data_IF_564775661023
#
_entry.id   IF_564775661023
#
_cell.length_a   1.000
_cell.length_b   1.000
_cell.length_c   1.000
_cell.angle_alpha   90.00
_cell.angle_beta   90.00
_cell.angle_gamma   90.00
#
_symmetry.space_group_name_H-M   'P 1'
#
loop_
_entity.id
_entity.type
_entity.pdbx_description
1 polymer ?
#
# COMPACT_ATOMS: atom_id res chain seq x y z
N UNK A 1 3.13 -6.81 11.72
CA UNK A 1 2.43 -6.27 11.71
C UNK A 1 1.66 -5.46 10.13
N UNK A 2 0.82 -6.24 9.62
CA UNK A 2 0.54 -5.56 8.63
C UNK A 2 0.38 -4.12 8.39
N UNK A 3 0.68 -3.45 7.47
CA UNK A 3 1.21 -1.92 7.30
C UNK A 3 -0.53 -1.60 7.25
N UNK A 4 -1.27 -2.18 6.58
CA UNK A 4 -2.82 -1.52 5.91
C UNK A 4 -3.89 -1.88 7.30
N UNK A 5 -3.28 -2.84 8.08
CA UNK A 5 -4.13 -3.32 9.61
C UNK A 5 -3.75 -2.46 10.99
N UNK A 6 -2.63 -1.06 10.98
CA UNK A 6 -2.21 -0.96 11.76
C UNK A 6 -3.47 -0.17 12.56
N UNK A 7 -3.99 0.11 12.03
CA UNK A 7 -5.52 0.95 12.62
C UNK A 7 -6.28 0.15 13.62
N UNK A 8 -6.58 -0.93 12.79
CA UNK A 8 -7.55 -2.83 13.75
C UNK A 8 -6.85 -2.88 14.38
N UNK A 9 -5.31 -3.29 14.49
CA UNK A 9 -4.82 -3.05 15.78
C UNK A 9 -4.95 -2.33 16.98
N UNK A 10 -4.89 -1.02 16.19
CA UNK A 10 -4.72 0.37 17.27
C UNK A 10 -6.33 0.31 18.12
N UNK A 11 -7.51 -0.61 16.94
CA UNK A 11 -9.04 0.04 17.74
C UNK A 11 -9.13 -1.15 18.64
N UNK A 12 -8.16 -2.22 18.31
CA UNK A 12 -8.35 -3.25 19.24
C UNK A 12 -8.16 -3.24 20.72
N UNK A 13 -6.82 -2.81 20.55
CA UNK A 13 -5.37 -1.94 21.82
C UNK A 13 -6.37 -1.06 22.69
N UNK A 14 -7.21 0.19 21.90
CA UNK A 14 -7.93 0.65 22.77
C UNK A 14 -9.28 0.16 23.48
N UNK A 15 -9.97 -0.75 22.96
CA UNK A 15 -11.13 -1.59 23.45
C UNK A 15 -10.23 -1.96 24.34
N UNK A 16 -9.17 -3.04 24.86
CA UNK A 16 -9.04 -3.63 26.11
C UNK A 16 -8.31 -2.97 26.98
N UNK A 17 -7.94 -1.24 26.84
CA UNK A 17 -7.93 -0.58 26.86
C UNK A 17 -9.14 0.25 28.15
N UNK A 18 -10.13 0.39 27.39
CA UNK A 18 -11.46 0.80 28.27
C UNK A 18 -11.82 -0.48 29.06
N UNK A 19 -11.39 -1.85 28.44
CA UNK A 19 -11.97 -2.89 29.82
C UNK A 19 -11.44 -2.58 30.79
N UNK A 20 -10.27 -2.09 30.62
CA UNK A 20 -9.03 -2.13 32.46
C UNK A 20 -9.71 -0.96 32.92
N UNK A 21 -9.65 0.43 32.38
CA UNK A 21 -9.95 1.81 32.86
C UNK A 21 -11.11 1.54 33.68
N UNK A 22 -10.67 1.67 35.35
CA UNK A 22 -12.01 1.91 36.25
C UNK A 22 -12.55 3.29 35.95
N UNK A 23 -14.14 2.96 36.39
CA UNK A 23 -15.19 4.14 36.01
C UNK A 23 -15.40 4.89 34.74
N UNK A 24 -15.18 3.65 34.03
CA UNK A 24 -15.09 4.02 32.16
C UNK A 24 -16.37 2.72 31.81
N UNK A 25 -17.75 3.05 31.18
CA UNK A 25 -18.32 2.29 30.51
C UNK A 25 -17.55 1.61 29.74
N UNK A 26 -18.11 0.42 29.18
CA UNK A 26 -17.16 -0.32 28.65
C UNK A 26 -17.38 -0.62 26.76
N UNK A 27 -18.43 0.38 26.80
CA UNK A 27 -19.14 0.54 25.47
C UNK A 27 -19.29 -0.72 24.77
N UNK A 28 -19.54 -2.11 25.25
CA UNK A 28 -19.80 -3.35 24.37
C UNK A 28 -20.69 -3.21 23.39
N UNK A 29 -22.09 -3.04 23.42
CA UNK A 29 -23.04 -2.98 22.76
C UNK A 29 -22.28 -2.11 21.65
N UNK A 30 -21.60 -0.99 21.74
CA UNK A 30 -21.49 -0.07 20.55
C UNK A 30 -20.34 -0.34 19.87
N UNK A 31 -19.28 -1.15 20.49
CA UNK A 31 -18.53 -1.97 19.78
C UNK A 31 -18.69 -2.82 18.87
N UNK A 32 -19.79 -3.73 19.36
CA UNK A 32 -20.49 -5.09 18.80
C UNK A 32 -21.15 -4.53 17.49
N UNK A 33 -21.69 -2.99 17.48
CA UNK A 33 -22.66 -2.24 16.64
C UNK A 33 -21.27 -2.37 15.27
N UNK A 34 -20.36 -2.06 15.86
CA UNK A 34 -19.16 -0.73 15.01
C UNK A 34 -18.87 -2.45 14.22
N UNK A 35 -18.46 -3.27 14.51
CA UNK A 35 -18.12 -4.50 13.86
C UNK A 35 -19.11 -5.60 12.97
N UNK A 36 -19.84 -5.07 13.76
CA UNK A 36 -21.02 -6.06 13.28
C UNK A 36 -21.93 -5.43 12.18
N UNK A 37 -22.31 -4.00 11.95
CA UNK A 37 -23.41 -3.02 11.41
C UNK A 37 -23.66 -3.24 10.28
N UNK A 38 -22.99 -4.00 9.30
CA UNK A 38 -23.48 -4.35 8.11
C UNK A 38 -23.78 -5.46 8.18
N UNK A 39 -23.98 -6.74 9.19
CA UNK A 39 -24.72 -7.96 9.38
C UNK A 39 -25.49 -8.10 9.82
N UNK A 40 -25.84 -6.96 10.51
CA UNK A 40 -27.30 -6.74 11.58
C UNK A 40 -28.88 -6.75 10.43
N UNK A 41 -29.40 -8.00 10.58
CA UNK A 41 -30.60 -7.87 9.35
C UNK A 41 -31.26 -7.32 10.07
N UNK A 42 -32.32 -6.46 8.91
CA UNK A 42 -33.43 -5.67 9.25
C UNK A 42 -35.06 -6.27 8.70
N UNK A 43 -35.88 -6.35 8.70
CA UNK A 43 -37.00 -6.67 8.80
C UNK A 43 -37.45 -6.58 7.31
N UNK A 44 -38.30 -6.94 6.62
CA UNK A 44 -38.22 -7.10 5.20
C UNK A 44 -39.02 -5.49 4.98
N UNK A 45 -38.84 -4.75 4.43
CA UNK A 45 -40.30 -3.14 4.25
C UNK A 45 -39.87 -2.32 5.49
N UNK A 46 -39.16 -2.94 6.00
CA UNK A 46 -38.70 -2.01 7.52
C UNK A 46 -38.04 -0.36 7.40
N UNK A 47 -37.41 -0.14 6.36
CA UNK A 47 -36.25 0.65 5.75
C UNK A 47 -37.19 1.78 5.55
N UNK A 48 -37.57 3.41 6.31
CA UNK A 48 -38.15 4.01 5.54
C UNK A 48 -37.22 4.90 5.04
N UNK A 49 -37.76 5.62 3.54
CA UNK A 49 -37.06 7.05 2.88
C UNK A 49 -37.12 8.29 3.92
N UNK A 50 -35.67 8.24 3.92
CA UNK A 50 -35.41 9.46 4.89
C UNK A 50 -34.79 10.70 3.75
N UNK A 51 -35.34 11.36 3.96
CA UNK A 51 -34.91 13.12 2.84
C UNK A 51 -33.68 12.95 2.59
N UNK A 52 -32.72 13.20 1.47
CA UNK A 52 -31.32 13.39 1.48
C UNK A 52 -30.04 12.25 2.08
N UNK A 53 -30.78 11.29 2.28
CA UNK A 53 -29.87 9.51 2.34
C UNK A 53 -30.20 9.19 1.16
N UNK A 54 -29.15 7.86 0.69
CA UNK A 54 -28.98 7.07 0.06
C UNK A 54 -30.09 5.46 0.59
N UNK A 55 -30.12 4.69 0.06
CA UNK A 55 -30.88 3.53 0.68
C UNK A 55 -29.84 3.25 2.05
N UNK A 56 -28.59 2.70 1.68
CA UNK A 56 -27.60 2.29 2.28
C UNK A 56 -27.75 3.32 3.28
N UNK A 57 -27.34 4.40 3.22
CA UNK A 57 -27.53 5.12 4.43
C UNK A 57 -28.65 5.46 5.37
N UNK A 58 -29.53 5.44 4.68
CA UNK A 58 -31.01 4.99 5.67
C UNK A 58 -31.06 3.11 6.28
N UNK A 59 -30.70 2.55 5.85
CA UNK A 59 -30.83 1.26 6.65
C UNK A 59 -28.96 0.94 7.57
N UNK A 60 -28.46 1.92 7.19
CA UNK A 60 -27.59 2.22 8.12
C UNK A 60 -27.83 2.96 9.91
N UNK A 61 -28.58 3.90 9.21
CA UNK A 61 -29.12 4.56 10.45
C UNK A 61 -30.21 3.96 11.16
N UNK A 62 -30.90 3.13 10.83
CA UNK A 62 -32.00 1.80 11.13
C UNK A 62 -31.41 1.29 11.38
N UNK A 63 -30.39 0.65 11.68
CA UNK A 63 -29.52 -0.44 11.94
C UNK A 63 -28.72 0.49 13.72
N UNK A 64 -28.42 1.56 13.50
CA UNK A 64 -27.49 2.47 14.54
C UNK A 64 -28.98 2.78 15.49
N UNK A 65 -29.96 2.97 15.18
CA UNK A 65 -31.47 3.23 15.61
C UNK A 65 -31.78 2.21 16.74
N UNK A 66 -31.54 0.80 16.56
CA UNK A 66 -31.47 -0.48 17.74
C UNK A 66 -30.70 -0.46 19.23
N UNK A 67 -29.55 1.10 18.68
CA UNK A 67 -28.62 1.07 19.92
C UNK A 67 -29.81 1.80 20.74
N UNK A 68 -29.87 1.77 22.73
CA UNK A 68 -30.70 2.79 23.43
C UNK A 68 -30.09 4.29 23.28
N UNK A 69 -28.51 4.89 23.07
CA UNK A 69 -28.35 5.82 22.83
C UNK A 69 -29.11 6.71 21.65
N UNK A 70 -29.03 5.95 20.47
CA UNK A 70 -29.22 6.32 19.22
C UNK A 70 -31.10 6.11 18.92
N UNK A 71 -31.50 5.83 19.72
CA UNK A 71 -33.41 4.90 19.41
C UNK A 71 -34.16 6.20 18.54
N UNK A 72 -33.81 7.59 18.86
CA UNK A 72 -34.48 8.37 18.35
C UNK A 72 -33.85 9.40 17.01
N UNK A 73 -32.44 8.88 16.84
CA UNK A 73 -31.75 9.36 15.72
C UNK A 73 -32.15 9.88 14.21
N UNK A 74 -33.17 8.80 13.33
CA UNK A 74 -33.43 9.74 12.73
C UNK A 74 -34.89 10.78 12.82
N UNK A 75 -35.67 10.68 13.73
CA UNK A 75 -36.60 12.20 14.02
C UNK A 75 -35.32 13.22 14.45
N UNK A 76 -34.23 12.93 15.49
CA UNK A 76 -33.43 14.24 15.63
C UNK A 76 -32.57 14.66 13.96
N UNK A 77 -32.18 13.71 13.31
CA UNK A 77 -31.51 14.41 12.27
C UNK A 77 -32.28 15.11 10.96
N UNK A 78 -33.55 14.62 11.03
CA UNK A 78 -34.84 15.41 10.08
C UNK A 78 -35.59 16.57 10.55
N UNK A 79 -35.20 16.50 11.62
CA UNK A 79 -35.22 17.71 12.90
C UNK A 79 -33.94 18.69 12.63
N UNK A 80 -32.86 18.30 12.18
CA UNK A 80 -31.97 19.62 12.27
C UNK A 80 -31.86 19.91 10.50
N UNK A 81 -31.93 21.32 10.54
CA UNK A 81 -31.88 22.07 9.54
C UNK A 81 -30.28 22.43 9.08
N UNK A 82 -29.06 22.06 9.78
CA UNK A 82 -27.89 21.72 9.87
C UNK A 82 -26.82 20.72 8.97
N UNK A 83 -28.32 19.30 8.95
CA UNK A 83 -27.69 17.89 8.87
C UNK A 83 -27.27 17.81 7.71
N UNK A 84 -28.06 18.68 6.40
CA UNK A 84 -27.68 18.43 5.17
C UNK A 84 -26.24 19.27 4.81
N UNK A 85 -25.81 20.35 5.41
CA UNK A 85 -24.70 20.99 5.26
C UNK A 85 -23.85 19.96 5.77
N UNK A 86 -23.46 19.45 7.02
CA UNK A 86 -22.64 18.40 7.61
C UNK A 86 -22.38 17.15 6.67
N UNK A 87 -23.58 16.72 6.29
CA UNK A 87 -23.27 15.50 5.51
C UNK A 87 -22.62 15.79 4.50
N UNK A 88 -22.81 17.06 3.54
CA UNK A 88 -21.80 16.93 2.14
C UNK A 88 -20.48 17.75 2.39
N UNK A 89 -20.09 18.04 3.92
CA UNK A 89 -18.91 18.79 4.34
C UNK A 89 -17.64 17.80 3.98
N UNK A 90 -16.40 18.39 3.94
CA UNK A 90 -15.24 17.73 3.19
C UNK A 90 -14.42 16.92 4.53
N UNK A 91 -15.23 17.43 5.93
CA UNK A 91 -14.77 16.91 6.87
C UNK A 91 -15.55 16.74 8.16
N UNK A 92 -16.43 16.08 7.89
CA UNK A 92 -18.20 15.90 8.64
C UNK A 92 -17.33 15.50 10.11
N UNK A 93 -16.06 14.53 10.50
CA UNK A 93 -15.53 13.92 11.58
C UNK A 93 -15.24 14.85 12.13
N UNK A 94 -14.79 16.31 11.92
CA UNK A 94 -14.33 16.88 12.67
C UNK A 94 -15.48 17.91 13.82
N UNK A 95 -16.45 17.78 13.15
CA UNK A 95 -17.93 18.82 13.73
C UNK A 95 -19.31 17.71 13.62
N UNK A 96 -19.12 16.36 14.42
CA UNK A 96 -20.01 15.56 14.52
C UNK A 96 -21.12 15.90 15.41
N UNK A 97 -22.10 16.21 15.20
CA UNK A 97 -23.21 17.11 16.12
C UNK A 97 -23.47 15.97 17.87
N UNK A 98 -23.62 16.27 18.55
CA UNK A 98 -23.77 15.74 19.66
C UNK A 98 -25.36 15.23 20.32
N UNK A 99 -25.94 16.56 19.89
CA UNK A 99 -27.28 16.28 19.68
C UNK A 99 -28.38 15.39 19.08
N UNK A 100 -27.55 14.45 18.38
CA UNK A 100 -28.50 12.80 17.39
C UNK A 100 -28.55 12.13 18.52
N UNK A 101 -27.84 11.87 19.93
CA UNK A 101 -27.86 10.46 20.77
C UNK A 101 -28.34 11.18 21.66
N UNK A 102 -28.53 10.55 22.54
CA UNK A 102 -29.69 10.61 23.80
C UNK A 102 -29.50 11.31 24.99
N UNK A 103 -27.88 10.62 25.02
CA UNK A 103 -27.00 11.69 26.21
C UNK A 103 -25.98 11.52 25.94
N UNK A 104 -25.04 12.58 25.37
CA UNK A 104 -23.93 12.88 25.21
C UNK A 104 -22.84 12.19 26.34
N UNK A 105 -22.38 11.94 25.99
CA UNK A 105 -21.21 10.78 26.51
C UNK A 105 -20.06 12.13 27.62
N UNK A 106 -20.22 11.90 29.42
CA UNK A 106 -19.63 12.55 30.00
C UNK A 106 -18.05 12.62 29.40
N UNK A 107 -17.42 11.83 29.12
CA UNK A 107 -16.00 11.57 28.47
C UNK A 107 -15.66 11.82 26.87
N UNK A 108 -14.27 12.42 26.35
CA UNK A 108 -13.92 12.23 25.10
C UNK A 108 -14.14 11.17 24.85
N UNK A 109 -14.24 10.01 25.26
CA UNK A 109 -13.82 8.61 25.24
C UNK A 109 -14.41 8.13 24.29
N UNK A 110 -16.32 8.31 25.32
CA UNK A 110 -17.49 8.02 24.78
C UNK A 110 -18.00 8.55 23.86
N UNK A 111 -17.73 10.36 23.77
CA UNK A 111 -18.29 11.18 22.58
C UNK A 111 -17.49 10.56 21.09
N UNK A 112 -15.93 10.05 21.02
CA UNK A 112 -15.29 9.39 20.15
C UNK A 112 -15.98 8.00 19.74
N UNK A 113 -16.50 7.32 20.73
CA UNK A 113 -16.89 6.17 20.02
C UNK A 113 -18.54 6.21 19.74
N UNK A 114 -19.16 7.48 20.52
CA UNK A 114 -20.57 7.87 19.41
C UNK A 114 -20.05 8.40 18.18
N UNK A 115 -18.99 9.21 17.81
CA UNK A 115 -18.79 9.79 16.60
C UNK A 115 -18.70 9.12 15.63
N UNK A 116 -17.83 7.90 16.17
CA UNK A 116 -17.27 7.08 15.29
C UNK A 116 -18.36 6.12 14.52
N UNK A 117 -19.37 5.61 15.52
CA UNK A 117 -20.66 5.16 14.84
C UNK A 117 -21.51 5.93 13.80
N UNK A 118 -21.55 7.59 14.55
CA UNK A 118 -21.73 8.54 13.33
C UNK A 118 -21.65 8.42 12.19
N UNK A 119 -20.06 8.25 11.87
CA UNK A 119 -19.49 8.47 10.57
C UNK A 119 -19.34 7.37 9.91
N UNK A 120 -19.41 5.97 10.57
CA UNK A 120 -19.91 5.06 9.64
C UNK A 120 -21.00 4.78 9.07
N UNK A 121 -22.39 5.20 9.96
CA UNK A 121 -23.42 5.36 9.45
C UNK A 121 -23.90 6.26 8.03
N UNK A 122 -23.06 7.42 8.08
CA UNK A 122 -23.62 8.52 7.35
C UNK A 122 -22.49 8.65 6.19
N UNK A 123 -21.47 8.74 6.64
CA UNK A 123 -20.04 9.01 5.49
C UNK A 123 -19.03 8.11 6.01
N UNK A 124 -19.14 6.84 5.76
CA UNK A 124 -18.39 5.88 5.45
C UNK A 124 -16.92 5.90 4.81
N UNK A 125 -17.04 6.76 4.19
CA UNK A 125 -15.68 7.31 3.29
C UNK A 125 -14.61 7.99 4.36
N UNK A 126 -15.38 8.37 5.41
CA UNK A 126 -14.47 8.94 5.95
C UNK A 126 -14.32 8.35 7.77
N UNK A 127 -14.34 6.66 7.71
CA UNK A 127 -14.21 6.00 8.52
C UNK A 127 -12.99 5.95 9.32
N UNK A 128 -11.97 5.73 8.47
CA UNK A 128 -10.57 5.71 8.66
C UNK A 128 -10.06 7.31 8.95
N UNK A 129 -10.45 8.52 8.81
CA UNK A 129 -10.45 9.35 9.73
C UNK A 129 -10.89 9.58 10.94
N UNK A 130 -12.04 9.09 11.13
CA UNK A 130 -12.66 9.02 12.56
C UNK A 130 -12.16 7.92 13.53
N UNK A 131 -11.58 6.91 12.68
CA UNK A 131 -11.06 5.86 13.69
C UNK A 131 -9.74 6.41 14.26
N UNK A 132 -8.65 6.99 13.30
CA UNK A 132 -7.36 7.45 13.81
C UNK A 132 -7.67 8.85 14.97
N UNK A 133 -9.03 9.43 14.67
CA UNK A 133 -9.41 10.16 16.29
C UNK A 133 -9.48 9.36 17.21
N UNK A 134 -10.46 8.63 17.55
CA UNK A 134 -10.80 7.69 18.27
C UNK A 134 -9.42 7.12 18.89
N UNK A 135 -8.60 6.37 18.27
CA UNK A 135 -7.70 5.88 18.57
C UNK A 135 -6.19 7.01 19.54
N UNK A 136 -6.71 7.88 19.01
CA UNK A 136 -5.89 9.44 19.50
C UNK A 136 -6.31 9.38 20.43
N UNK A 137 -7.64 9.71 20.84
CA UNK A 137 -8.25 10.02 21.95
C UNK A 137 -7.90 9.23 23.03
N UNK A 138 -8.06 8.10 22.68
CA UNK A 138 -7.97 6.80 23.68
C UNK A 138 -6.75 6.36 24.26
N UNK A 139 -5.66 6.52 23.52
CA UNK A 139 -4.11 5.89 23.53
C UNK A 139 -3.20 7.20 23.28
N UNK A 140 -3.80 8.49 22.78
CA UNK A 140 -2.87 9.22 22.59
C UNK A 140 -2.13 9.49 21.14
N UNK A 141 -1.84 11.22 20.92
CA UNK A 141 -0.80 11.58 20.05
C UNK A 141 -0.20 10.85 19.65
N UNK A 142 1.19 10.35 20.68
CA UNK A 142 2.34 9.48 20.72
C UNK A 142 2.36 8.32 20.12
N UNK A 143 1.29 7.45 20.89
CA UNK A 143 0.85 6.27 20.36
C UNK A 143 1.09 6.40 18.65
N UNK A 144 0.06 7.11 17.99
CA UNK A 144 -0.22 7.18 16.73
C UNK A 144 0.83 7.37 15.86
N UNK A 145 1.63 8.36 15.92
CA UNK A 145 3.11 8.48 16.14
C UNK A 145 3.80 7.52 15.72
N UNK A 146 4.10 6.63 17.08
CA UNK A 146 5.03 5.44 16.74
C UNK A 146 4.20 4.53 15.89
N UNK A 147 3.25 4.51 15.79
CA UNK A 147 2.22 3.45 14.36
C UNK A 147 2.48 3.82 13.39
N UNK A 148 3.13 5.03 13.12
CA UNK A 148 3.49 5.38 11.45
C UNK A 148 4.38 5.94 11.22
N UNK A 149 5.62 5.34 12.16
CA UNK A 149 7.17 5.35 12.14
C UNK A 149 7.17 4.39 10.98
N UNK A 150 8.27 4.47 9.96
CA UNK A 150 8.83 3.78 9.05
C UNK A 150 9.71 2.41 9.74
N UNK A 151 9.42 1.27 9.08
CA UNK A 151 10.28 -0.05 9.87
C UNK A 151 11.39 0.88 9.75
N UNK A 152 12.41 0.57 10.79
CA UNK A 152 13.73 0.51 10.56
C UNK A 152 14.20 -0.77 11.01
N UNK A 153 14.34 -1.63 9.68
CA UNK A 153 14.49 -3.05 9.29
C UNK A 153 16.79 -2.68 9.76
N UNK A 154 16.96 -1.87 9.53
CA UNK A 154 18.63 -1.67 9.99
C UNK A 154 18.66 -1.93 11.37
N UNK A 155 18.19 -1.32 11.80
CA UNK A 155 17.77 -1.70 13.87
C UNK A 155 17.74 -2.89 13.97
N UNK A 156 16.56 -3.54 13.39
CA UNK A 156 16.13 -4.84 13.90
C UNK A 156 17.21 -5.79 13.71
N UNK A 157 17.52 -5.73 12.62
CA UNK A 157 18.63 -6.76 12.37
C UNK A 157 19.84 -6.75 13.06
N UNK A 158 20.06 -5.53 12.83
CA UNK A 158 21.40 -5.67 14.19
C UNK A 158 21.39 -5.81 15.45
N UNK A 159 19.81 -5.14 16.08
CA UNK A 159 20.39 -5.48 17.11
C UNK A 159 19.52 -6.34 17.95
N UNK A 160 18.57 -6.62 17.14
CA UNK A 160 17.28 -7.28 17.99
C UNK A 160 17.57 -8.86 17.32
N UNK A 161 18.07 -9.22 16.16
CA UNK A 161 17.80 -10.34 15.42
C UNK A 161 19.11 -11.12 15.64
N UNK A 162 19.17 -12.49 16.19
CA UNK A 162 20.21 -13.17 16.98
C UNK A 162 20.46 -14.16 15.51
N UNK A 163 22.19 -14.73 15.53
CA UNK A 163 22.58 -14.89 14.44
C UNK A 163 22.21 -16.35 14.07
N UNK A 164 21.26 -17.03 14.69
CA UNK A 164 20.73 -18.32 14.66
C UNK A 164 19.05 -18.21 14.68
N UNK A 165 18.72 -16.37 14.18
CA UNK A 165 17.29 -16.72 14.29
C UNK A 165 17.22 -16.14 12.60
N UNK A 166 16.63 -16.73 12.16
CA UNK A 166 16.01 -16.99 10.85
C UNK A 166 15.30 -15.47 10.63
N UNK A 167 15.22 -14.45 9.51
CA UNK A 167 14.69 -13.64 9.44
C UNK A 167 13.87 -13.74 8.30
N UNK A 168 12.49 -14.08 8.16
CA UNK A 168 11.11 -14.31 7.75
C UNK A 168 10.81 -12.50 6.78
N UNK A 169 10.81 -12.25 5.31
CA UNK A 169 10.37 -11.31 4.66
C UNK A 169 9.15 -12.27 3.74
N UNK A 170 8.07 -11.73 4.63
CA UNK A 170 6.90 -12.41 4.34
C UNK A 170 6.15 -11.33 3.18
N UNK A 171 5.69 -11.39 1.94
CA UNK A 171 4.74 -10.77 1.12
C UNK A 171 3.65 -11.56 0.67
N UNK A 172 2.84 -10.50 -0.22
CA UNK A 172 1.40 -10.38 -0.94
C UNK A 172 2.30 -11.10 -2.00
N UNK A 173 1.28 -12.03 -2.69
CA UNK A 173 1.35 -12.58 -4.17
C UNK A 173 2.10 -11.29 -5.00
N UNK A 174 2.78 -11.22 -5.77
CA UNK A 174 3.30 -10.49 -7.36
C UNK A 174 4.13 -9.11 -6.11
N UNK A 175 4.54 -9.45 -5.24
CA UNK A 175 5.72 -8.29 -4.09
C UNK A 175 6.93 -9.45 -3.73
N UNK A 176 8.08 -8.69 -4.31
CA UNK A 176 9.61 -9.44 -3.55
C UNK A 176 9.97 -8.32 -2.81
N UNK A 177 10.62 -9.15 -1.82
CA UNK A 177 11.14 -8.51 -0.23
C UNK A 177 12.54 -8.28 -0.64
N UNK A 178 13.07 -8.90 -1.54
CA UNK A 178 14.62 -9.17 -2.00
C UNK A 178 15.62 -8.34 -1.70
N UNK A 179 14.61 -6.94 -2.25
CA UNK A 179 15.40 -5.74 -2.64
C UNK A 179 15.84 -5.00 -0.96
N UNK A 180 14.49 -5.10 -0.33
CA UNK A 180 15.06 -4.35 0.87
C UNK A 180 16.27 -5.36 1.71
N UNK A 181 16.28 -6.72 1.38
CA UNK A 181 17.78 -6.90 1.85
C UNK A 181 18.76 -6.72 1.13
N UNK A 182 18.89 -6.76 0.22
CA UNK A 182 19.88 -6.20 -0.82
C UNK A 182 20.49 -5.16 -0.69
N UNK A 183 19.30 -4.00 -0.54
CA UNK A 183 19.57 -2.43 0.25
C UNK A 183 20.33 -2.71 1.68
N UNK A 184 19.80 -3.27 2.56
CA UNK A 184 19.93 -3.08 3.48
C UNK A 184 21.68 -3.87 3.87
N UNK A 185 22.47 -4.57 2.91
CA UNK A 185 23.72 -5.49 3.10
C UNK A 185 24.50 -4.57 2.20
N UNK A 186 23.92 -3.89 1.32
CA UNK A 186 24.63 -2.63 1.29
C UNK A 186 24.87 -1.71 1.98
N UNK A 187 23.81 -1.68 2.58
CA UNK A 187 24.20 -0.20 3.74
C UNK A 187 25.34 -0.45 4.62
N UNK A 188 25.03 -1.91 5.40
CA UNK A 188 26.19 -2.50 6.45
C UNK A 188 27.55 -3.02 5.49
N UNK A 189 27.87 -2.91 4.44
CA UNK A 189 28.89 -3.63 3.81
C UNK A 189 28.99 -4.84 3.83
N UNK A 190 27.96 -5.80 3.40
CA UNK A 190 28.23 -7.07 4.06
C UNK A 190 27.60 -7.52 3.01
N UNK A 191 28.63 -9.43 2.58
CA UNK A 191 28.52 -9.64 1.52
C UNK A 191 27.28 -10.52 2.01
N UNK A 192 26.67 -10.56 0.61
CA UNK A 192 25.52 -11.46 0.64
C UNK A 192 25.15 -12.47 -0.44
N UNK A 193 24.68 -13.66 -0.04
CA UNK A 193 24.51 -15.06 -1.25
C UNK A 193 23.23 -14.87 -1.34
N UNK A 194 22.92 -15.05 -2.77
CA UNK A 194 21.23 -14.92 -2.75
C UNK A 194 20.67 -16.42 -3.58
N UNK A 195 20.09 -17.02 -3.17
CA UNK A 195 19.53 -18.20 -3.97
C UNK A 195 18.17 -18.19 -4.03
N UNK A 196 17.87 -18.84 -5.12
CA UNK A 196 16.24 -18.84 -5.11
C UNK A 196 16.14 -20.54 -5.47
N UNK A 197 15.32 -20.88 -4.49
CA UNK A 197 14.70 -22.27 -4.20
C UNK A 197 13.70 -22.78 -5.16
N UNK A 198 13.97 -23.57 -5.72
CA UNK A 198 12.89 -24.29 -6.31
C UNK A 198 13.60 -25.49 -7.69
N UNK A 199 14.54 -25.98 -7.12
CA UNK A 199 14.98 -27.60 -7.59
C UNK A 199 16.14 -28.24 -6.51
N UNK A 200 16.42 -29.14 -6.82
CA UNK A 200 17.29 -30.04 -6.08
C UNK A 200 18.56 -29.39 -5.79
N UNK A 201 18.63 -28.86 -7.23
CA UNK A 201 20.50 -27.93 -7.30
C UNK A 201 20.33 -26.55 -6.26
N UNK A 202 18.76 -26.05 -6.36
CA UNK A 202 18.50 -24.84 -5.58
C UNK A 202 19.23 -25.09 -3.69
N UNK A 203 18.19 -26.29 -3.25
CA UNK A 203 18.68 -26.81 -2.21
C UNK A 203 20.14 -27.18 -1.50
N UNK A 204 20.92 -27.85 -2.40
CA UNK A 204 22.38 -27.88 -2.53
C UNK A 204 22.94 -26.63 -2.41
N UNK A 205 22.98 -25.69 -3.38
CA UNK A 205 23.41 -24.67 -3.39
C UNK A 205 23.31 -23.53 -1.67
N UNK A 206 21.62 -23.68 -1.00
CA UNK A 206 21.81 -23.02 -0.12
C UNK A 206 22.12 -23.59 1.39
N UNK A 207 22.62 -25.27 1.22
CA UNK A 207 23.38 -26.18 1.84
C UNK A 207 24.53 -25.67 2.43
N UNK A 208 25.18 -25.32 1.15
CA UNK A 208 26.55 -24.95 0.57
C UNK A 208 26.67 -23.45 1.37
N UNK A 209 26.07 -22.86 0.69
CA UNK A 209 25.99 -21.36 1.59
C UNK A 209 25.97 -20.63 2.75
N UNK A 210 24.49 -22.04 2.93
CA UNK A 210 24.94 -21.63 4.86
C UNK A 210 25.97 -21.89 5.92
N UNK A 211 26.82 -22.99 5.18
CA UNK A 211 27.59 -24.09 5.75
C UNK A 211 28.82 -22.92 5.88
N UNK A 212 28.90 -22.42 4.62
CA UNK A 212 30.16 -21.13 4.71
C UNK A 212 29.88 -19.96 5.07
N UNK A 213 28.83 -19.56 5.36
CA UNK A 213 28.47 -18.18 5.68
C UNK A 213 28.30 -18.42 7.62
N UNK A 214 27.72 -19.56 7.52
CA UNK A 214 28.30 -19.86 9.39
C UNK A 214 29.24 -19.80 9.77
N UNK A 215 30.20 -20.24 9.15
CA UNK A 215 31.91 -20.00 9.57
C UNK A 215 32.73 -18.28 9.17
N UNK A 216 32.13 -17.67 8.14
CA UNK A 216 32.76 -16.50 8.20
C UNK A 216 31.76 -15.29 8.47
N UNK A 217 30.36 -15.41 8.98
CA UNK A 217 29.57 -14.38 9.26
C UNK A 217 28.96 -13.47 8.18
N UNK A 218 28.99 -14.08 6.89
CA UNK A 218 28.19 -13.70 6.20
C UNK A 218 27.06 -13.50 5.92
N UNK A 219 25.83 -13.12 5.19
CA UNK A 219 24.74 -12.62 4.87
C UNK A 219 24.64 -14.25 3.98
N UNK A 220 22.92 -14.72 4.07
CA UNK A 220 22.56 -15.26 2.72
C UNK A 220 20.90 -15.41 3.17
N UNK A 221 20.36 -14.85 1.47
CA UNK A 221 19.14 -14.95 1.85
C UNK A 221 18.91 -15.75 0.43
N UNK A 222 17.72 -16.85 0.95
CA UNK A 222 17.13 -17.90 -0.26
C UNK A 222 15.55 -16.85 -0.65
N UNK A 223 15.23 -17.61 -2.03
CA UNK A 223 14.67 -16.67 -2.27
C UNK A 223 13.22 -17.79 -2.54
N UNK A 224 11.92 -17.69 -2.01
CA UNK A 224 11.01 -18.19 -2.46
C UNK A 224 10.75 -19.29 -2.17
N UNK A 225 11.47 -19.81 -0.47
CA UNK A 225 10.84 -20.49 0.03
C UNK A 225 9.59 -21.43 0.49
N UNK A 226 8.52 -20.71 0.29
CA UNK A 226 7.11 -21.16 -0.17
C UNK A 226 6.89 -21.93 -0.88
N UNK A 227 7.66 -22.03 -2.16
CA UNK A 227 7.70 -23.61 -3.07
C UNK A 227 8.34 -24.51 -2.31
N UNK A 228 8.94 -24.55 -1.54
CA UNK A 228 9.69 -25.94 -1.09
C UNK A 228 9.76 -25.89 0.60
N UNK A 229 7.97 -26.22 0.75
CA UNK A 229 7.16 -26.02 2.49
C UNK A 229 8.42 -27.73 2.67
N UNK A 230 8.19 -28.70 2.56
CA UNK A 230 8.87 -29.96 2.93
C UNK A 230 10.50 -29.44 3.03
N UNK A 231 11.48 -28.73 2.39
CA UNK A 231 12.60 -28.44 2.21
C UNK A 231 12.79 -27.58 4.22
N UNK A 232 12.29 -27.01 4.12
CA UNK A 232 11.74 -25.64 4.94
C UNK A 232 11.94 -26.56 6.48
N UNK A 233 10.97 -27.70 6.32
CA UNK A 233 11.47 -28.62 7.69
C UNK A 233 12.64 -28.77 8.05
N UNK A 234 13.25 -29.46 7.09
CA UNK A 234 14.90 -29.67 7.13
C UNK A 234 15.57 -28.48 7.58
N UNK A 235 15.32 -27.33 6.93
CA UNK A 235 16.09 -26.16 7.23
C UNK A 235 16.04 -25.78 9.03
N UNK A 236 14.60 -25.68 9.14
CA UNK A 236 14.20 -25.15 10.69
C UNK A 236 15.34 -26.38 11.30
N UNK A 237 15.28 -27.62 11.29
CA UNK A 237 16.27 -28.84 12.05
C UNK A 237 17.71 -28.18 12.15
N UNK A 238 17.80 -27.52 10.90
CA UNK A 238 19.49 -27.36 10.62
C UNK A 238 19.80 -26.38 11.48
N UNK A 239 18.98 -25.34 11.46
CA UNK A 239 18.75 -24.10 12.17
C UNK A 239 19.13 -24.30 13.52
N UNK A 240 18.48 -25.55 14.00
CA UNK A 240 18.66 -25.46 15.87
C UNK A 240 20.33 -25.75 15.92
N UNK A 241 20.62 -26.78 14.94
CA UNK A 241 22.43 -27.70 15.37
C UNK A 241 23.53 -26.49 15.16
N UNK A 242 23.58 -25.17 14.33
CA UNK A 242 24.17 -24.33 13.79
C UNK A 242 24.81 -23.98 15.19
N UNK A 243 25.69 -23.16 15.44
CA UNK A 243 26.67 -22.19 15.76
C UNK A 243 27.27 -21.31 15.14
N UNK A 244 26.83 -20.03 14.77
CA UNK A 244 26.75 -19.36 13.67
C UNK A 244 27.99 -18.48 14.41
N UNK A 245 28.47 -17.36 13.63
CA UNK A 245 29.31 -16.58 13.97
C UNK A 245 28.34 -15.14 14.02
N UNK A 246 28.89 -14.57 14.94
CA UNK A 246 27.49 -13.21 15.50
C UNK A 246 27.61 -12.56 14.21
N UNK A 247 27.86 -12.67 13.33
CA UNK A 247 27.56 -11.70 12.38
C UNK A 247 26.71 -12.28 11.18
N UNK A 248 26.23 -13.33 11.37
CA UNK A 248 25.57 -14.54 10.33
C UNK A 248 24.17 -14.23 10.35
N UNK A 249 23.84 -13.59 9.46
CA UNK A 249 21.89 -13.29 9.15
C UNK A 249 21.47 -14.34 7.99
N UNK A 250 20.34 -15.19 8.17
CA UNK A 250 19.93 -15.87 7.50
C UNK A 250 18.12 -15.13 7.02
N UNK A 251 18.10 -14.84 5.77
CA UNK A 251 17.00 -14.47 5.61
C UNK A 251 16.41 -15.32 4.42
N UNK A 252 15.04 -15.28 4.61
CA UNK A 252 13.78 -16.45 3.63
C UNK A 252 12.90 -15.27 3.14
N UNK A 253 12.67 -15.03 1.68
CA UNK A 253 11.91 -14.47 1.28
C UNK A 253 10.62 -15.35 1.37
N UNK A 254 9.41 -15.15 1.33
CA UNK A 254 8.65 -16.12 0.80
C UNK A 254 7.16 -15.21 0.70
N UNK A 255 5.64 -15.80 0.02
CA UNK A 255 4.67 -15.32 0.11
C UNK A 255 3.65 -15.77 1.08
N UNK A 256 3.16 -15.27 1.73
CA UNK A 256 2.29 -15.48 2.66
C UNK A 256 1.40 -17.08 2.09
N UNK A 257 1.73 -18.68 2.81
CA UNK A 257 1.75 -19.40 2.40
C UNK A 257 1.36 -20.26 3.40
N UNK A 258 0.03 -21.34 3.98
CA UNK A 258 -0.18 -22.20 4.95
C UNK A 258 0.36 -23.07 4.65
N UNK A 259 1.06 -23.63 4.03
CA UNK A 259 1.94 -24.57 3.70
C UNK A 259 3.42 -24.45 4.72
N UNK A 260 3.76 -23.33 5.28
CA UNK A 260 5.37 -22.87 5.76
C UNK A 260 5.15 -23.33 6.81
N UNK A 261 6.45 -24.11 7.29
CA UNK A 261 5.91 -24.72 8.67
C UNK A 261 5.66 -23.76 10.21
N UNK A 262 4.84 -24.37 10.58
CA UNK A 262 4.75 -23.06 12.15
C UNK A 262 5.43 -22.71 13.13
N UNK A 263 6.70 -24.01 13.03
CA UNK A 263 7.62 -24.17 13.95
C UNK A 263 8.62 -22.88 13.64
N UNK A 264 8.88 -23.12 12.23
CA UNK A 264 9.65 -21.80 11.41
C UNK A 264 9.14 -20.22 11.60
N UNK A 265 8.08 -20.16 11.67
CA UNK A 265 7.45 -19.05 11.74
C UNK A 265 7.39 -18.32 13.40
N UNK A 266 7.68 -19.62 14.31
CA UNK A 266 7.70 -19.27 15.81
C UNK A 266 9.00 -18.94 16.15
N UNK A 267 9.68 -19.20 15.78
CA UNK A 267 11.52 -19.77 15.70
C UNK A 267 12.16 -18.33 14.69
N UNK A 268 11.52 -17.76 14.03
CA UNK A 268 11.56 -16.79 13.31
C UNK A 268 11.40 -15.02 13.28
N UNK A 269 12.08 -14.52 13.44
CA UNK A 269 11.68 -12.66 13.35
C UNK A 269 10.95 -12.18 11.76
N UNK A 270 9.60 -12.42 11.80
CA UNK A 270 8.66 -12.07 10.59
C UNK A 270 8.35 -10.64 10.54
N UNK A 271 8.76 -10.27 9.29
CA UNK A 271 8.33 -8.84 8.66
C UNK A 271 7.71 -9.14 7.49
N UNK A 272 6.67 -8.42 7.45
CA UNK A 272 5.13 -8.60 6.15
C UNK A 272 5.53 -7.31 5.72
N UNK A 273 5.38 -7.48 4.17
CA UNK A 273 5.81 -6.30 3.28
C UNK A 273 4.17 -6.32 2.43
N UNK A 274 4.02 -5.03 2.22
CA UNK A 274 3.10 -5.05 1.21
C UNK A 274 3.11 -4.23 0.56
N UNK A 275 2.72 -3.63 -0.54
CA UNK A 275 2.68 -2.28 -1.42
C UNK A 275 1.93 -1.25 -0.86
N UNK A 276 2.84 -0.13 -0.80
CA UNK A 276 1.55 0.81 0.08
C UNK A 276 0.69 1.43 -1.29
N UNK A 277 -0.75 1.65 -0.55
CA UNK A 277 -1.79 1.82 -1.18
C UNK A 277 -1.80 3.18 -1.68
N UNK A 278 -2.24 3.47 -2.83
CA UNK A 278 -2.71 4.88 -3.66
C UNK A 278 -1.81 4.66 -4.68
N UNK A 279 -2.58 5.18 -5.46
CA UNK A 279 -1.83 5.34 -6.81
C UNK A 279 -0.66 6.05 -6.85
N UNK A 280 -1.01 7.50 -5.92
CA UNK A 280 0.42 7.98 -6.11
C UNK A 280 1.99 7.21 -5.34
N UNK A 281 1.34 6.40 -4.13
CA UNK A 281 2.73 5.35 -3.46
C UNK A 281 2.94 4.34 -4.65
N UNK A 282 2.31 4.22 -5.57
CA UNK A 282 2.52 2.67 -6.37
C UNK A 282 3.35 3.70 -7.76
N UNK A 283 3.02 4.82 -8.24
CA UNK A 283 4.11 5.70 -9.16
C UNK A 283 5.10 5.77 -8.56
N UNK A 284 5.33 6.69 -7.46
CA UNK A 284 6.32 6.71 -6.63
C UNK A 284 7.17 5.26 -6.30
N UNK A 285 6.71 4.01 -6.10
CA UNK A 285 7.79 2.86 -6.10
C UNK A 285 7.98 2.44 -7.42
N UNK A 286 7.30 2.72 -8.39
CA UNK A 286 7.37 2.38 -10.35
C UNK A 286 8.67 3.10 -10.23
N UNK A 287 8.59 4.40 -9.99
CA UNK A 287 9.77 5.10 -10.41
C UNK A 287 10.94 4.68 -9.44
N UNK A 288 11.06 4.10 -8.09
CA UNK A 288 12.22 4.31 -7.63
C UNK A 288 12.54 2.63 -8.05
N UNK A 289 12.14 1.97 -8.42
CA UNK A 289 12.39 0.68 -9.26
C UNK A 289 12.99 0.94 -10.70
N UNK A 290 12.98 2.02 -11.46
CA UNK A 290 13.22 2.02 -12.65
C UNK A 290 15.01 2.71 -12.42
N UNK A 291 15.99 2.50 -12.99
CA UNK A 291 17.05 3.44 -13.20
C UNK A 291 16.72 4.51 -13.78
N UNK A 292 17.47 5.62 -13.45
CA UNK A 292 17.32 6.89 -14.22
C UNK A 292 17.95 6.74 -15.06
N UNK A 293 19.36 6.07 -15.60
CA UNK A 293 19.41 5.84 -16.84
C UNK A 293 18.63 5.47 -17.37
N UNK A 294 18.32 4.27 -17.25
CA UNK A 294 17.00 3.98 -18.03
C UNK A 294 15.96 4.75 -18.67
N UNK A 295 15.73 5.55 -17.59
CA UNK A 295 14.31 5.77 -18.16
C UNK A 295 15.19 7.42 -19.09
N UNK A 296 16.22 7.88 -19.16
CA UNK A 296 16.90 9.05 -19.36
C UNK A 296 17.55 8.39 -20.81
N UNK A 297 17.81 7.60 -21.48
CA UNK A 297 18.03 6.93 -22.57
C UNK A 297 17.24 7.49 -24.10
N UNK A 298 18.02 7.61 -25.12
CA UNK A 298 17.72 8.71 -26.25
C UNK A 298 16.42 7.33 -26.44
N UNK A 299 15.95 7.90 -27.41
CA UNK A 299 15.33 8.77 -27.48
C UNK A 299 14.38 9.81 -25.94
N UNK A 300 14.47 11.29 -26.38
CA UNK A 300 13.80 11.80 -25.09
C UNK A 300 12.41 11.58 -25.20
N UNK A 301 11.68 11.03 -25.80
CA UNK A 301 10.11 10.97 -25.41
C UNK A 301 9.96 9.51 -24.64
N UNK A 302 11.00 8.69 -24.71
CA UNK A 302 11.01 7.38 -23.70
C UNK A 302 10.64 7.98 -21.83
N UNK A 303 10.99 9.04 -21.36
CA UNK A 303 10.81 9.10 -20.40
C UNK A 303 9.13 9.44 -20.10
N UNK A 304 8.29 10.10 -20.83
CA UNK A 304 7.04 10.46 -21.05
C UNK A 304 6.52 9.13 -21.64
N UNK A 305 7.31 7.64 -22.23
CA UNK A 305 6.51 6.38 -22.15
C UNK A 305 6.23 5.95 -20.80
N UNK A 306 8.12 6.29 -20.09
CA UNK A 306 7.84 5.04 -18.85
C UNK A 306 6.87 6.22 -17.70
N UNK A 307 6.57 7.16 -17.68
CA UNK A 307 5.52 8.30 -16.78
C UNK A 307 3.77 6.81 -17.42
N UNK A 308 3.55 7.17 -18.61
CA UNK A 308 2.40 6.53 -19.12
C UNK A 308 2.28 4.75 -18.88
N UNK A 309 3.64 4.36 -18.79
CA UNK A 309 3.60 3.16 -18.08
C UNK A 309 3.02 3.02 -16.41
N UNK A 310 3.43 3.71 -15.80
CA UNK A 310 3.60 4.10 -14.41
C UNK A 310 2.38 4.25 -13.90
N UNK A 311 1.69 4.97 -14.81
CA UNK A 311 0.64 5.62 -14.49
C UNK A 311 -0.57 4.61 -14.93
N UNK A 312 -0.30 3.95 -15.81
CA UNK A 312 -0.80 2.47 -16.06
C UNK A 312 -1.35 1.53 -14.79
N UNK A 313 -0.02 0.91 -14.99
CA UNK A 313 0.56 0.38 -13.60
C UNK A 313 -0.26 0.50 -12.67
N UNK A 314 0.05 1.67 -11.75
CA UNK A 314 -0.42 1.94 -10.59
C UNK A 314 -1.79 2.21 -10.43
N UNK A 315 -3.13 2.41 -11.80
CA UNK A 315 -4.39 1.96 -11.81
C UNK A 315 -4.55 0.64 -11.59
N UNK A 316 -4.38 -0.14 -12.48
CA UNK A 316 -4.01 -1.18 -12.85
C UNK A 316 -3.73 -1.95 -11.11
N UNK A 317 -2.91 -1.90 -10.79
CA UNK A 317 -2.89 -2.11 -8.88
C UNK A 317 -4.00 -1.75 -8.23
N UNK A 318 -4.24 -0.27 -7.69
CA UNK A 318 -4.97 0.15 -6.92
C UNK A 318 -6.36 -0.54 -7.50
N UNK A 319 -7.25 -0.60 -8.59
CA UNK A 319 -8.05 -1.03 -8.59
C UNK A 319 -8.19 -2.49 -8.33
N UNK A 320 -7.12 -3.55 -7.94
CA UNK A 320 -7.18 -4.79 -7.19
C UNK A 320 -7.87 -4.57 -6.04
N UNK A 321 -7.59 -3.40 -5.50
CA UNK A 321 -7.97 -2.97 -4.08
C UNK A 321 -9.73 -3.12 -4.25
N UNK A 322 -10.31 -3.04 -4.88
CA UNK A 322 -11.75 -2.61 -4.88
C UNK A 322 -12.63 -4.14 -5.62
N UNK A 323 -11.84 -4.85 -5.88
CA UNK A 323 -12.55 -6.24 -6.57
C UNK A 323 -14.07 -6.41 -5.54
N UNK A 324 -15.13 -7.20 -5.99
CA UNK A 324 -14.91 -7.32 -7.46
C UNK A 324 -15.38 -5.77 -8.36
N UNK A 325 -15.76 -4.38 -7.37
CA UNK A 325 -15.87 -3.57 -8.52
C UNK A 325 -14.75 -2.73 -9.24
N UNK A 326 -13.42 -2.71 -9.06
CA UNK A 326 -12.21 -2.44 -9.63
C UNK A 326 -11.94 -3.14 -10.84
N UNK A 327 -11.94 -4.49 -11.14
CA UNK A 327 -12.11 -5.74 -11.44
C UNK A 327 -12.89 -7.10 -11.09
N UNK A 328 -13.58 -7.60 -11.90
CA UNK A 328 -14.48 -8.54 -11.27
C UNK A 328 -14.15 -9.37 -10.45
N UNK A 329 -12.34 -9.68 -10.87
CA UNK A 329 -11.84 -10.59 -9.41
C UNK A 329 -10.18 -10.11 -9.46
N UNK A 330 -9.78 -10.99 -8.27
CA UNK A 330 -8.51 -10.61 -7.68
C UNK A 330 -7.22 -11.23 -9.35
N UNK A 331 -6.46 -10.44 -9.87
CA UNK A 331 -5.80 -11.17 -10.96
C UNK A 331 -4.36 -10.72 -10.12
N UNK A 332 -3.35 -11.25 -10.74
CA UNK A 332 -2.04 -11.43 -9.96
C UNK A 332 -0.91 -10.34 -11.01
N UNK A 333 -1.43 -9.11 -11.06
CA UNK A 333 -0.84 -7.96 -11.98
C UNK A 333 0.41 -7.91 -10.99
N UNK A 334 1.53 -7.57 -11.18
CA UNK A 334 2.92 -7.89 -10.69
C UNK A 334 3.89 -6.88 -11.05
N UNK A 335 5.14 -6.73 -10.30
CA UNK A 335 6.46 -6.00 -10.52
C UNK A 335 7.05 -6.80 -12.28
N UNK A 336 7.00 -8.18 -11.93
CA UNK A 336 7.38 -9.04 -13.73
C UNK A 336 6.27 -8.21 -14.53
N UNK A 337 5.21 -7.93 -14.47
CA UNK A 337 4.40 -7.10 -16.08
C UNK A 337 4.75 -5.83 -16.10
N UNK A 338 5.50 -5.11 -15.10
CA UNK A 338 6.01 -3.81 -15.02
C UNK A 338 7.62 -3.94 -15.90
N UNK A 339 8.10 -4.69 -15.30
CA UNK A 339 9.49 -4.91 -16.26
C UNK A 339 9.22 -5.50 -17.70
N UNK A 340 8.66 -6.16 -17.80
CA UNK A 340 8.17 -6.81 -19.09
C UNK A 340 7.46 -5.59 -20.16
N UNK A 341 6.90 -5.16 -20.09
CA UNK A 341 6.27 -3.95 -20.27
C UNK A 341 7.71 -2.83 -20.60
N UNK A 342 8.16 -2.87 -19.35
CA UNK A 342 9.50 -1.55 -19.82
C UNK A 342 10.38 -2.07 -20.89
N UNK A 343 10.65 -3.41 -21.42
CA UNK A 343 11.20 -3.90 -21.94
C UNK A 343 10.79 -4.11 -23.53
N UNK A 344 9.65 -3.81 -23.13
CA UNK A 344 8.61 -4.03 -24.66
C UNK A 344 8.94 -2.62 -25.04
N UNK A 345 9.08 -1.54 -24.14
CA UNK A 345 8.94 -0.05 -24.56
C UNK A 345 10.41 0.03 -25.23
N UNK A 346 11.16 -0.28 -24.88
CA UNK A 346 12.59 -0.31 -24.68
C UNK A 346 13.09 -1.11 -26.25
N UNK A 347 12.57 -2.22 -26.22
CA UNK A 347 13.08 -2.47 -27.45
C UNK A 347 12.34 -1.73 -28.90
N UNK A 348 11.07 -1.78 -28.62
CA UNK A 348 10.48 -1.14 -30.07
C UNK A 348 10.94 0.33 -30.02
N UNK A 349 11.03 1.35 -29.01
CA UNK A 349 11.67 2.53 -29.04
C UNK A 349 13.02 2.64 -29.59
N UNK A 350 14.21 1.61 -29.44
CA UNK A 350 15.19 1.58 -29.98
C UNK A 350 14.88 0.70 -31.27
N UNK A 351 14.53 0.27 -31.68
CA UNK A 351 14.23 0.48 -33.29
C UNK A 351 13.62 1.00 -33.90
N UNK A 352 12.86 1.65 -33.44
CA UNK A 352 12.10 2.95 -34.11
C UNK A 352 12.99 4.06 -34.10
N UNK A 353 13.83 3.95 -33.17
CA UNK A 353 14.32 5.88 -33.21
C UNK A 353 15.82 5.58 -33.81
N UNK A 354 16.08 4.15 -33.82
CA UNK A 354 17.60 4.31 -34.71
C UNK A 354 18.88 4.97 -33.89
N UNK A 355 18.94 5.23 -32.68
CA UNK A 355 19.84 6.09 -32.05
C UNK A 355 19.80 7.51 -31.80
N UNK A 356 18.64 7.61 -32.74
CA UNK A 356 17.96 9.48 -32.62
C UNK A 356 17.85 9.84 -31.01
N UNK A 357 18.10 11.43 -30.91
CA UNK A 357 17.89 11.76 -29.74
C UNK A 357 16.04 11.75 -29.65
N UNK A 358 15.61 12.84 -30.64
CA UNK A 358 14.05 12.63 -30.92
C UNK A 358 13.43 11.67 -31.63
N UNK A 359 12.04 11.38 -31.86
CA UNK A 359 11.31 10.88 -32.56
C UNK A 359 10.33 11.18 -32.36
N UNK A 360 9.33 11.35 -33.63
CA UNK A 360 7.81 12.22 -33.35
C UNK A 360 6.91 11.04 -33.21
N UNK A 361 6.07 11.65 -32.09
CA UNK A 361 4.88 11.10 -31.46
C UNK A 361 4.27 10.25 -32.07
N UNK A 362 3.55 10.24 -33.68
CA UNK A 362 3.37 9.81 -34.10
C UNK A 362 4.00 8.20 -34.75
N UNK A 363 5.57 8.59 -34.47
CA UNK A 363 5.93 7.23 -35.22
C UNK A 363 6.18 6.35 -34.15
N UNK A 364 6.25 6.78 -32.73
CA UNK A 364 6.39 5.74 -31.66
C UNK A 364 4.86 4.35 -32.18
N UNK A 365 5.62 3.17 -32.33
CA UNK A 365 4.79 1.89 -32.36
C UNK A 365 3.68 1.79 -31.59
N UNK A 366 2.25 2.63 -31.28
CA UNK A 366 1.66 2.32 -30.37
C UNK A 366 1.06 1.16 -30.61
N UNK A 367 0.83 0.82 -32.07
CA UNK A 367 -0.66 0.18 -32.40
C UNK A 367 0.17 -1.28 -31.72
N UNK A 368 1.12 -1.66 -31.58
CA UNK A 368 2.22 -3.08 -31.16
C UNK A 368 2.51 -2.78 -29.65
N UNK A 369 2.72 -1.66 -29.11
CA UNK A 369 2.35 -1.37 -27.83
C UNK A 369 1.34 -2.14 -27.23
N UNK A 370 0.01 -1.10 -27.40
CA UNK A 370 -1.41 -1.50 -27.42
C UNK A 370 -1.31 -3.25 -27.33
N UNK A 371 -1.11 -3.77 -28.08
CA UNK A 371 -1.34 -5.22 -28.27
C UNK A 371 -0.62 -6.12 -27.56
N UNK A 372 0.64 -5.97 -27.80
CA UNK A 372 1.60 -6.91 -26.42
C UNK A 372 0.76 -6.63 -24.60
N UNK A 373 0.43 -5.06 -24.73
CA UNK A 373 0.14 -5.18 -23.44
C UNK A 373 -1.45 -5.93 -22.75
N UNK A 374 -2.21 -5.63 -24.16
CA UNK A 374 -3.93 -6.50 -24.12
C UNK A 374 -3.64 -7.59 -24.13
N UNK A 375 -2.67 -8.53 -24.87
CA UNK A 375 -2.74 -9.84 -25.31
C UNK A 375 -2.14 -10.51 -24.43
N UNK A 376 -0.55 -9.89 -23.98
CA UNK A 376 0.41 -10.86 -23.41
C UNK A 376 0.63 -10.58 -22.11
N UNK A 377 1.37 -9.04 -21.43
CA UNK A 377 1.44 -9.01 -20.71
C UNK A 377 0.64 -8.21 -19.74
N UNK A 378 -0.06 -7.56 -19.53
CA UNK A 378 -1.20 -7.30 -18.57
C UNK A 378 -2.41 -8.10 -19.07
N UNK A 379 -2.57 -8.56 -20.40
CA UNK A 379 -3.89 -9.11 -20.63
C UNK A 379 -3.75 -10.60 -20.78
N UNK A 380 -2.45 -10.85 -20.31
CA UNK A 380 -2.44 -12.64 -20.26
C UNK A 380 -2.70 -13.19 -19.21
N UNK A 381 -3.16 -12.36 -18.25
CA UNK A 381 -3.55 -12.55 -17.05
C UNK A 381 -5.05 -12.59 -16.91
N UNK A 382 -5.72 -11.87 -17.89
CA UNK A 382 -7.87 -11.30 -17.99
C UNK A 382 -8.19 -12.60 -18.73
N UNK A 383 -8.96 -13.02 -17.88
CA UNK A 383 -9.44 -14.07 -18.36
C UNK A 383 -11.21 -13.46 -18.44
N UNK A 384 -11.54 -12.54 -17.84
CA UNK A 384 -12.67 -12.07 -18.07
C UNK A 384 -13.12 -10.97 -18.92
N UNK A 385 -14.40 -11.11 -20.24
CA UNK A 385 -14.37 -10.64 -21.13
C UNK A 385 -14.60 -8.70 -20.92
N UNK A 386 -15.35 -8.43 -20.13
CA UNK A 386 -15.42 -7.23 -18.98
C UNK A 386 -13.99 -6.61 -18.42
N UNK A 387 -13.59 -7.54 -17.66
CA UNK A 387 -12.26 -6.71 -17.49
C UNK A 387 -11.69 -6.70 -18.65
N UNK A 388 -11.10 -7.90 -19.85
CA UNK A 388 -10.26 -7.26 -20.93
C UNK A 388 -11.03 -6.24 -21.69
N UNK A 389 -12.07 -5.89 -21.69
CA UNK A 389 -12.58 -4.33 -22.27
C UNK A 389 -12.41 -3.33 -21.31
N UNK A 390 -12.28 -3.40 -20.03
CA UNK A 390 -11.85 -2.38 -19.70
C UNK A 390 -10.38 -2.27 -19.62
N UNK A 391 -9.50 -3.02 -19.54
CA UNK A 391 -8.04 -2.96 -19.60
C UNK A 391 -8.11 -2.30 -20.99
N UNK A 392 -8.51 -2.81 -22.42
CA UNK A 392 -8.15 -2.02 -23.30
C UNK A 392 -8.58 -0.78 -23.46
N UNK A 393 -9.90 -0.02 -22.74
CA UNK A 393 -10.49 1.18 -22.21
C UNK A 393 -9.10 2.16 -22.41
N UNK A 394 -8.38 1.96 -20.90
CA UNK A 394 -7.49 2.36 -20.24
C UNK A 394 -6.00 2.32 -21.28
N UNK A 395 -5.70 1.31 -22.10
CA UNK A 395 -4.62 1.65 -23.09
C UNK A 395 -4.67 2.31 -24.53
N UNK A 396 -5.87 2.10 -24.63
CA UNK A 396 -6.80 2.92 -25.91
C UNK A 396 -6.81 4.12 -25.47
N UNK A 397 -6.99 5.03 -24.28
CA UNK A 397 -7.07 6.06 -23.96
C UNK A 397 -5.71 6.87 -23.00
N UNK A 398 -4.60 6.12 -22.70
CA UNK A 398 -3.27 6.43 -22.38
C UNK A 398 -2.08 6.46 -23.60
N UNK A 399 -2.20 5.33 -24.34
CA UNK A 399 -1.16 4.82 -25.20
C UNK A 399 -1.70 5.83 -26.54
N UNK A 400 -1.19 7.13 -26.97
CA UNK A 400 -1.91 7.44 -28.17
C UNK A 400 -0.99 8.76 -28.64
N UNK A 401 -1.16 8.80 -29.61
CA UNK A 401 -0.04 10.42 -30.04
C UNK A 401 -0.52 11.41 -28.96
N UNK A 402 -1.41 11.61 -28.99
CA UNK A 402 -2.50 12.97 -27.83
C UNK A 402 -1.73 12.88 -26.82
N UNK A 403 -0.67 11.65 -26.23
CA UNK A 403 -0.96 12.13 -24.78
C UNK A 403 0.72 12.78 -24.39
N UNK A 404 1.79 13.63 -25.90
CA UNK A 404 2.41 14.03 -26.34
C UNK A 404 1.75 15.25 -26.22
N UNK A 405 0.48 15.87 -25.90
CA UNK A 405 0.38 16.89 -26.22
C UNK A 405 -0.27 17.25 -24.60
N UNK A 406 0.13 19.17 -25.10
CA UNK A 406 0.60 19.77 -23.43
C UNK A 406 -0.72 19.62 -22.94
N UNK A 407 -2.00 19.42 -23.44
CA UNK A 407 -3.12 19.64 -22.38
C UNK A 407 -4.08 18.38 -22.33
N UNK A 408 -3.00 16.97 -22.61
CA UNK A 408 -3.46 15.79 -22.28
C UNK A 408 -4.01 15.31 -20.62
N UNK A 409 -5.10 15.21 -20.71
CA UNK A 409 -5.61 15.24 -19.28
C UNK A 409 -5.10 13.42 -19.04
N UNK A 410 -4.67 13.43 -18.07
CA UNK A 410 -4.59 11.54 -17.71
C UNK A 410 -6.10 11.03 -16.76
N UNK A 411 -6.62 12.13 -16.18
CA UNK A 411 -8.02 11.88 -15.60
C UNK A 411 -8.85 13.07 -15.67
N UNK A 412 -9.96 12.85 -16.25
CA UNK A 412 -11.26 13.89 -16.19
C UNK A 412 -11.45 14.12 -15.21
N UNK A 413 -12.23 15.44 -14.68
CA UNK A 413 -12.96 16.12 -13.60
C UNK A 413 -13.96 14.93 -13.09
N UNK A 414 -14.41 14.94 -11.91
CA UNK A 414 -15.00 13.87 -11.28
C UNK A 414 -15.36 15.13 -10.15
N UNK A 415 -16.51 14.95 -9.93
CA UNK A 415 -17.40 16.68 -8.89
C UNK A 415 -16.72 16.98 -8.18
N UNK A 416 -16.14 17.95 -7.99
CA UNK A 416 -15.30 18.69 -6.69
C UNK A 416 -13.91 18.46 -7.21
N UNK A 417 -13.23 18.01 -7.95
CA UNK A 417 -11.70 17.65 -8.24
C UNK A 417 -11.33 18.19 -9.63
N UNK A 418 -10.35 18.70 -9.67
CA UNK A 418 -9.38 19.39 -10.76
C UNK A 418 -9.41 18.09 -11.69
N UNK A 419 -9.60 18.20 -12.94
CA UNK A 419 -8.19 17.43 -14.12
C UNK A 419 -7.24 17.23 -13.75
N UNK A 420 -6.48 16.23 -13.73
CA UNK A 420 -4.93 15.29 -13.69
C UNK A 420 -4.72 15.39 -15.02
N UNK A 421 -3.92 16.17 -15.50
CA UNK A 421 -2.98 16.75 -16.24
C UNK A 421 -1.84 16.43 -16.69
N UNK A 422 -0.94 15.69 -17.77
CA UNK A 422 0.31 15.11 -17.66
C UNK A 422 1.23 16.49 -17.08
N UNK A 423 2.03 15.95 -16.48
CA UNK A 423 2.98 17.30 -15.85
C UNK A 423 4.04 17.84 -17.00
N UNK A 424 4.36 18.84 -16.59
CA UNK A 424 5.09 19.85 -18.00
C UNK A 424 6.32 19.35 -17.81
N UNK A 425 7.26 19.04 -18.72
CA UNK A 425 8.68 18.64 -18.22
C UNK A 425 9.09 17.54 -18.62
N UNK A 426 7.94 16.75 -18.48
CA UNK A 426 8.22 14.83 -18.71
C UNK A 426 8.83 14.78 -20.16
N UNK A 427 10.04 15.47 -20.51
CA UNK A 427 11.08 14.96 -21.08
C UNK A 427 11.90 14.29 -20.28
N UNK A 428 13.25 13.81 -20.99
CA UNK A 428 14.19 12.95 -20.46
C UNK A 428 14.51 13.64 -18.91
N UNK A 429 14.75 15.17 -19.20
CA UNK A 429 15.56 15.82 -17.89
C UNK A 429 14.65 16.06 -17.17
N UNK A 430 13.36 16.56 -17.01
CA UNK A 430 12.44 16.34 -16.14
C UNK A 430 12.42 15.43 -15.34
N UNK A 431 12.33 14.68 -15.55
CA UNK A 431 12.34 13.05 -15.01
C UNK A 431 13.42 12.50 -14.23
N UNK A 432 14.76 13.11 -15.12
CA UNK A 432 16.12 12.29 -14.75
C UNK A 432 15.78 13.74 -13.30
N UNK A 433 15.70 14.93 -13.52
CA UNK A 433 15.72 15.57 -12.67
C UNK A 433 15.01 15.20 -10.88
N UNK A 434 13.71 14.57 -10.91
CA UNK A 434 13.28 14.50 -10.37
C UNK A 434 13.47 12.57 -9.51
N UNK A 435 14.03 12.29 -10.63
CA UNK A 435 14.66 10.94 -10.44
C UNK A 435 16.15 11.15 -9.44
N UNK A 436 17.12 11.86 -9.76
CA UNK A 436 18.08 12.07 -9.29
C UNK A 436 18.46 13.02 -7.59
N UNK A 437 16.83 13.44 -7.70
CA UNK A 437 16.94 13.90 -6.45
C UNK A 437 15.88 13.17 -5.71
N UNK A 438 15.85 12.27 -5.00
CA UNK A 438 14.93 11.14 -4.93
C UNK A 438 13.92 12.01 -3.55
N UNK A 439 13.45 12.64 -4.00
CA UNK A 439 12.67 13.31 -2.10
C UNK A 439 12.62 12.12 -1.58
N UNK A 440 13.31 12.37 -0.20
CA UNK A 440 12.66 11.74 0.88
C UNK A 440 11.57 11.79 1.73
N UNK A 441 10.49 12.58 1.05
CA UNK A 441 9.17 13.01 1.51
C UNK A 441 8.63 12.57 -0.42
N UNK A 442 7.29 11.79 -0.29
CA UNK A 442 7.04 11.43 -1.47
C UNK A 442 6.21 12.66 -1.94
N UNK A 443 5.70 13.52 -0.82
CA UNK A 443 4.60 14.73 -1.43
C UNK A 443 5.36 15.62 -2.40
N UNK A 444 6.43 15.52 -2.38
CA UNK A 444 7.67 16.35 -3.40
C UNK A 444 7.09 16.01 -4.71
N UNK A 445 7.08 14.87 -4.99
CA UNK A 445 6.90 14.36 -6.55
C UNK A 445 5.60 14.88 -6.90
N UNK A 446 4.41 15.17 -6.35
CA UNK A 446 3.42 15.68 -6.88
C UNK A 446 3.00 16.88 -6.10
N UNK A 447 3.14 18.00 -5.93
CA UNK A 447 3.48 19.32 -5.18
C UNK A 447 4.03 19.87 -6.31
N UNK A 448 3.44 20.73 -6.59
CA UNK A 448 3.11 21.93 -7.56
C UNK A 448 4.07 22.79 -7.41
N UNK A 449 5.11 23.80 -7.90
CA UNK A 449 6.35 24.60 -7.75
C UNK A 449 5.99 25.47 -6.71
N UNK A 450 4.97 25.60 -5.87
CA UNK A 450 5.09 26.39 -4.71
C UNK A 450 5.25 25.66 -3.74
N UNK A 451 4.97 24.23 -3.72
CA UNK A 451 5.16 23.23 -2.65
C UNK A 451 6.66 23.34 -2.01
N UNK A 452 7.67 23.36 -3.35
CA UNK A 452 8.94 22.80 -2.95
C UNK A 452 9.78 23.62 -2.68
N UNK A 453 9.58 24.70 -1.95
CA UNK A 453 10.16 26.06 -1.69
C UNK A 453 10.20 25.83 0.14
N UNK A 454 9.05 25.15 0.42
CA UNK A 454 9.41 24.60 2.16
C UNK A 454 10.22 23.96 2.68
N UNK A 455 11.21 23.26 2.26
CA UNK A 455 12.25 22.51 2.82
C UNK A 455 13.16 22.66 3.51
N UNK A 456 13.32 22.41 4.69
CA UNK A 456 14.42 22.97 5.81
C UNK A 456 15.66 21.79 5.52
N UNK A 457 16.65 22.60 5.38
CA UNK A 457 17.87 22.30 5.09
C UNK A 457 18.22 21.08 5.89
N UNK A 458 18.88 20.03 5.28
CA UNK A 458 19.21 18.82 6.29
C UNK A 458 19.89 19.09 7.50
N UNK A 459 19.50 18.48 8.89
CA UNK A 459 20.40 18.73 9.51
C UNK A 459 21.62 18.05 9.83
N UNK A 460 22.72 18.52 9.57
CA UNK A 460 23.99 17.90 10.02
C UNK A 460 24.37 17.23 11.02
N UNK A 461 24.24 16.16 11.25
CA UNK A 461 25.04 14.90 12.32
C UNK A 461 26.33 14.80 12.09
N UNK A 462 26.57 15.63 12.45
CA UNK A 462 27.93 15.50 12.63
C UNK A 462 28.52 14.17 13.68
N UNK A 463 28.93 13.23 12.78
CA UNK A 463 29.72 12.01 13.75
C UNK A 463 30.98 12.71 14.45
N UNK A 464 31.11 13.09 15.40
CA UNK A 464 33.11 13.43 16.12
C UNK A 464 33.40 12.07 15.98
N UNK A 465 34.12 11.44 15.49
CA UNK A 465 35.39 10.81 15.85
C UNK A 465 36.20 11.58 16.96
N UNK A 466 36.42 11.16 17.79
CA UNK A 466 37.48 11.53 18.99
C UNK A 466 38.02 10.10 19.73
N UNK A 467 39.09 9.94 19.20
CA UNK A 467 39.83 9.18 19.85
C UNK A 467 39.90 7.75 20.42
#
# INVERSE_FOLDING_TARGET
MLHQDHITFAMLLARIKLKGTVGEPTYDAEFQHFLRGNEIVLSAGSTPRIQGLTVEQAEAVVRLSCLPAFKDLIAKVQADEQFGIWLDSSSPEQTVPYLWSEETPATPIGQAIHRLLLIQAFRPDRLLAMAHMFVSTNLGESFMSIMEQPLDLTHIVXTEVKPNTPVLMCSVPGYDASGHVEDLAAEQNTQITSIAIGSAEGFNQADKAINTAVKSGRWVMLKNVHLAPGWLMQLEKKLHSLQPHACFRLFLTMEINPKVPVNLLRAGRIFVFEPPPGXKANMLRTFSSIPVSRICKSPNERARLYFLLAWFHAIIQERLRYAPLGWSKKYEFGESDLRSXCDTVDTWLDDTAKGRQNISPDKIPWSALKTLMAQSIYGGRVDNEFDQRLLNTFLERLFTTRSFDSEFKLACKVDGHKDIQMPDGMQARGVCAVGGVAPRHPDALLAGPAQQRRESPPYHTGCGHDQ
#
